data_IF_121163416490
#
_entry.id   IF_121163416490
#
_cell.length_a   1.000
_cell.length_b   1.000
_cell.length_c   1.000
_cell.angle_alpha   90.00
_cell.angle_beta   90.00
_cell.angle_gamma   90.00
#
_symmetry.space_group_name_H-M   'P 1'
#
loop_
_entity.id
_entity.type
_entity.pdbx_description
1 polymer ?
#
# COMPACT_ATOMS: atom_id res chain seq x y z
N UNK A 1 -15.88 7.01 -8.62
CA UNK A 1 -16.27 8.07 -7.21
C UNK A 1 -16.09 7.77 -5.70
N UNK A 2 -15.58 8.98 -5.21
CA UNK A 2 -14.90 8.69 -4.21
C UNK A 2 -15.57 8.50 -2.95
N UNK A 3 -16.93 9.02 -2.75
CA UNK A 3 -18.42 8.77 -1.71
C UNK A 3 -18.83 7.47 -1.77
N UNK A 4 -18.61 6.74 -2.76
CA UNK A 4 -18.91 4.73 -2.88
C UNK A 4 -17.69 4.33 -2.57
N UNK A 5 -16.68 4.77 -2.80
CA UNK A 5 -15.41 3.87 -2.46
C UNK A 5 -14.99 4.41 -0.81
N UNK A 6 -15.14 5.39 -0.16
CA UNK A 6 -15.08 5.64 0.78
C UNK A 6 -14.56 4.60 2.46
N UNK A 7 -15.43 3.86 2.21
CA UNK A 7 -15.45 2.96 3.55
C UNK A 7 -14.16 1.75 3.06
N UNK A 8 -14.30 1.35 1.77
CA UNK A 8 -12.69 0.62 1.17
C UNK A 8 -12.05 1.16 1.37
N UNK A 9 -11.82 2.10 1.01
CA UNK A 9 -10.54 2.98 1.21
C UNK A 9 -9.84 3.25 2.27
N UNK A 10 -10.96 3.66 3.49
CA UNK A 10 -10.19 3.16 4.81
C UNK A 10 -10.27 2.34 5.23
N UNK A 11 -10.65 1.36 5.00
CA UNK A 11 -10.21 -0.10 5.64
C UNK A 11 -8.98 -0.57 5.07
N UNK A 12 -8.54 -0.01 3.36
CA UNK A 12 -7.15 -0.58 3.03
C UNK A 12 -5.77 -0.31 3.69
N UNK A 13 -6.21 1.62 3.85
CA UNK A 13 -5.07 2.49 4.46
C UNK A 13 -4.96 1.80 5.76
N UNK A 14 -6.19 1.80 6.62
CA UNK A 14 -6.44 1.28 7.90
C UNK A 14 -5.44 -0.32 8.40
N UNK A 15 -5.92 -1.13 6.92
CA UNK A 15 -4.93 -2.04 6.95
C UNK A 15 -4.16 -2.68 6.55
N UNK A 16 -3.19 -1.65 5.72
CA UNK A 16 -1.70 -1.41 5.60
C UNK A 16 -1.09 -1.06 6.67
N UNK A 17 -1.81 -0.01 7.34
CA UNK A 17 -0.73 0.70 8.63
C UNK A 17 -0.88 -0.38 9.74
N UNK A 18 -1.89 -1.09 10.26
CA UNK A 18 -1.72 -2.06 11.17
C UNK A 18 -1.06 -3.81 10.84
N UNK A 19 -0.78 -3.78 9.54
CA UNK A 19 -0.10 -4.79 9.40
C UNK A 19 1.31 -4.40 8.73
N UNK A 20 1.43 -3.23 9.09
CA UNK A 20 3.18 -2.51 8.89
C UNK A 20 3.46 -2.65 10.22
N UNK A 21 2.87 -1.66 11.25
CA UNK A 21 3.14 -1.53 12.49
C UNK A 21 3.10 -3.72 13.09
N UNK A 22 2.45 -4.31 12.60
CA UNK A 22 2.31 -6.25 13.75
C UNK A 22 4.16 -6.13 12.60
N UNK A 23 4.42 -6.01 11.46
CA UNK A 23 5.71 -6.35 10.91
C UNK A 23 7.22 -5.74 11.74
N UNK A 24 6.57 -4.12 12.01
CA UNK A 24 7.78 -3.53 13.06
C UNK A 24 8.00 -4.17 14.31
N UNK A 25 6.46 -4.54 15.04
CA UNK A 25 6.78 -4.90 16.25
C UNK A 25 7.12 -6.17 16.41
N UNK A 26 7.15 -7.11 15.34
CA UNK A 26 7.50 -8.43 14.86
C UNK A 26 8.88 -8.50 14.98
N UNK A 27 9.88 -7.41 14.19
CA UNK A 27 11.38 -7.52 14.00
C UNK A 27 11.56 -6.80 15.04
N UNK A 28 11.14 -5.57 16.06
CA UNK A 28 11.56 -5.21 17.42
C UNK A 28 11.83 -6.56 18.40
N UNK A 29 10.63 -7.85 17.88
CA UNK A 29 11.18 -8.63 19.35
C UNK A 29 12.13 -9.91 18.07
N UNK A 30 12.16 -10.01 16.78
CA UNK A 30 13.06 -10.95 16.74
C UNK A 30 14.30 -9.81 15.88
N UNK A 31 14.81 -9.69 16.09
CA UNK A 31 15.72 -8.45 15.27
C UNK A 31 16.57 -9.63 14.38
N UNK A 32 16.69 -10.99 14.41
CA UNK A 32 17.70 -11.87 13.76
C UNK A 32 17.11 -11.83 12.24
N UNK A 33 15.53 -11.56 11.86
CA UNK A 33 14.73 -11.49 10.84
C UNK A 33 14.72 -10.44 10.54
N UNK A 34 15.29 -9.24 10.61
CA UNK A 34 15.74 -8.00 9.65
C UNK A 34 16.75 -8.14 9.15
N UNK A 35 16.52 -9.17 8.15
CA UNK A 35 17.46 -9.52 6.79
C UNK A 35 17.44 -8.70 5.25
N UNK A 36 18.10 -8.75 5.02
CA UNK A 36 17.74 -8.73 3.42
C UNK A 36 17.62 -9.83 2.60
N UNK A 37 16.46 -10.10 2.07
CA UNK A 37 16.19 -11.25 1.36
C UNK A 37 15.96 -10.41 -0.29
N UNK A 38 16.41 -11.45 -1.35
CA UNK A 38 16.85 -11.11 -2.76
C UNK A 38 17.01 -9.56 -2.77
N UNK A 39 17.99 -9.20 -2.14
CA UNK A 39 18.64 -8.01 -2.01
C UNK A 39 17.41 -6.52 -1.58
N UNK A 40 16.54 -7.09 -0.99
CA UNK A 40 15.42 -5.50 -0.53
C UNK A 40 15.51 -5.99 1.28
N UNK A 41 15.31 -5.01 1.54
CA UNK A 41 14.49 -5.44 3.20
C UNK A 41 13.29 -5.50 3.25
N UNK A 42 12.71 -6.17 4.60
CA UNK A 42 11.92 -6.29 5.15
C UNK A 42 10.62 -5.53 4.72
N UNK A 43 10.86 -4.21 4.85
CA UNK A 43 10.00 -3.16 4.79
C UNK A 43 9.84 -2.84 3.47
N UNK A 44 10.39 -2.72 2.68
CA UNK A 44 10.49 -2.72 1.41
C UNK A 44 9.86 -3.91 0.71
N UNK A 45 10.14 -5.00 0.81
CA UNK A 45 9.07 -6.56 0.64
C UNK A 45 7.82 -6.39 0.94
N UNK A 46 7.66 -5.69 2.04
CA UNK A 46 6.17 -5.34 2.82
C UNK A 46 5.32 -5.06 1.78
N UNK A 47 5.81 -3.58 1.41
CA UNK A 47 5.18 -2.57 0.47
C UNK A 47 4.84 -3.04 -0.70
N UNK A 48 5.94 -4.07 -1.27
CA UNK A 48 5.94 -4.82 -2.62
C UNK A 48 4.57 -6.19 -2.76
N UNK A 49 4.81 -6.52 -1.76
CA UNK A 49 3.90 -7.63 -1.27
C UNK A 49 2.64 -7.20 -1.12
N UNK A 50 2.26 -6.42 -0.34
CA UNK A 50 0.92 -5.66 -1.13
C UNK A 50 0.47 -5.15 -1.71
N UNK A 51 1.31 -4.50 -2.63
CA UNK A 51 1.05 -4.13 -4.70
C UNK A 51 0.84 -5.74 -5.27
N UNK A 52 1.60 -6.20 -4.79
CA UNK A 52 1.76 -7.28 -5.92
C UNK A 52 0.53 -8.11 -5.32
N UNK A 53 0.09 -8.35 -4.36
CA UNK A 53 -1.46 -8.92 -3.93
C UNK A 53 -2.51 -8.61 -4.75
N UNK A 54 -2.81 -7.54 -4.80
CA UNK A 54 -3.64 -6.12 -5.92
C UNK A 54 -3.52 -6.52 -7.37
N UNK A 55 -2.35 -6.82 -7.92
CA UNK A 55 -1.99 -7.68 -9.29
C UNK A 55 -3.75 -7.84 -10.23
N UNK A 56 -3.73 -7.43 -10.69
CA UNK A 56 -5.19 -7.46 -11.52
C UNK A 56 -4.85 -6.98 -12.71
N UNK A 57 -5.94 -7.71 -13.89
CA UNK A 57 -6.46 -7.15 -14.97
C UNK A 57 -7.60 -7.25 -14.99
N UNK A 58 -8.34 -6.53 -15.79
CA UNK A 58 -10.28 -6.07 -15.86
C UNK A 58 -9.92 -5.68 -17.67
N UNK A 59 -11.22 -6.33 -17.73
CA UNK A 59 -11.61 -6.16 -19.22
C UNK A 59 -12.38 -4.46 -19.32
N UNK A 60 -12.38 -3.65 -20.14
CA UNK A 60 -12.58 -2.09 -20.03
C UNK A 60 -14.37 -2.55 -19.77
N UNK A 61 -15.39 -3.45 -20.46
CA UNK A 61 -16.34 -3.21 -19.37
C UNK A 61 -16.81 -3.58 -18.35
N UNK A 62 -15.83 -4.19 -17.47
CA UNK A 62 -15.67 -4.99 -16.06
C UNK A 62 -15.17 -3.82 -15.76
N UNK A 63 -14.47 -3.30 -15.69
CA UNK A 63 -13.88 -2.00 -14.96
C UNK A 63 -14.51 -0.97 -15.20
N UNK A 64 -15.54 -0.32 -16.07
CA UNK A 64 -17.00 0.38 -16.33
C UNK A 64 -18.01 -0.04 -15.32
N UNK A 65 -18.08 -1.23 -15.27
CA UNK A 65 -19.36 -1.86 -14.13
C UNK A 65 -18.68 -0.99 -12.58
N UNK A 66 -17.41 -1.72 -12.84
CA UNK A 66 -17.21 -1.35 -11.36
C UNK A 66 -17.24 -0.41 -10.67
N UNK A 67 -16.52 0.57 -11.59
CA UNK A 67 -16.34 2.30 -10.98
C UNK A 67 -17.97 2.70 -10.77
N UNK A 68 -18.25 2.02 -11.46
CA UNK A 68 -20.69 2.77 -11.07
C UNK A 68 -21.03 2.27 -9.64
N UNK A 69 -20.68 0.49 -9.37
CA UNK A 69 -21.28 -0.64 -8.63
C UNK A 69 -20.57 -1.12 -7.38
N UNK A 70 -19.09 -1.29 -7.44
CA UNK A 70 -18.25 -1.94 -6.85
C UNK A 70 -17.73 -0.96 -5.73
N UNK A 71 -18.39 -1.17 -4.19
CA UNK A 71 -17.46 -0.32 -3.33
C UNK A 71 -16.25 -0.21 -3.15
N UNK A 72 -15.33 -1.01 -3.66
CA UNK A 72 -14.44 -1.10 -3.97
C UNK A 72 -13.48 -0.46 -4.94
N UNK A 73 -12.58 0.42 -5.05
CA UNK A 73 -11.98 1.11 -5.97
C UNK A 73 -11.02 -0.17 -6.85
N UNK A 74 -11.06 0.45 -8.20
CA UNK A 74 -10.24 -0.72 -9.31
C UNK A 74 -8.87 -0.89 -8.41
N UNK A 75 -8.16 -2.13 -8.54
CA UNK A 75 -7.19 -3.03 -8.04
C UNK A 75 -5.89 -2.06 -8.09
N UNK A 76 -5.79 -1.20 -9.51
CA UNK A 76 -4.65 -0.33 -9.78
C UNK A 76 -4.72 0.35 -8.71
N UNK A 77 -5.77 1.30 -8.13
CA UNK A 77 -5.29 2.10 -6.64
C UNK A 77 -5.48 1.79 -5.45
N UNK A 78 -6.11 0.60 -5.23
CA UNK A 78 -5.86 -0.13 -4.04
C UNK A 78 -4.78 -0.60 -4.03
N UNK A 79 -3.46 -1.14 -4.91
CA UNK A 79 -2.59 -1.45 -5.04
C UNK A 79 -1.38 -0.07 -5.07
N UNK A 80 -1.68 0.94 -4.92
CA UNK A 80 -1.26 1.91 -4.91
C UNK A 80 -0.95 2.49 -3.56
N UNK A 81 -2.45 3.44 -3.58
CA UNK A 81 -2.35 4.86 -3.15
C UNK A 81 -2.27 4.28 -1.36
N UNK A 82 -2.83 3.21 -0.65
CA UNK A 82 -2.74 2.98 0.71
C UNK A 82 -0.77 2.97 0.85
N UNK A 83 -0.69 2.64 0.16
CA UNK A 83 1.02 2.03 0.71
C UNK A 83 1.68 3.68 -0.05
N UNK A 84 1.06 4.38 -0.54
CA UNK A 84 2.01 5.69 -1.05
C UNK A 84 1.70 6.56 -0.49
N UNK A 85 0.07 6.97 0.23
CA UNK A 85 0.17 7.76 1.38
C UNK A 85 0.44 7.30 2.36
N UNK A 86 0.94 5.85 2.76
CA UNK A 86 1.30 5.43 4.62
C UNK A 86 2.92 6.46 4.72
N UNK A 87 3.28 6.81 6.21
CA UNK A 87 4.12 7.61 6.65
C UNK A 87 5.76 7.38 6.12
N UNK A 88 5.50 6.02 6.50
CA UNK A 88 7.07 5.35 6.44
C UNK A 88 7.20 4.92 4.89
N UNK A 89 6.34 5.36 3.67
CA UNK A 89 6.62 4.66 2.51
C UNK A 89 8.02 5.56 1.83
N UNK A 90 7.89 6.73 2.22
CA UNK A 90 8.86 7.78 1.76
C UNK A 90 10.41 7.07 2.43
N UNK A 91 10.30 6.50 3.52
CA UNK A 91 11.11 6.87 4.14
C UNK A 91 12.21 5.09 3.84
N UNK A 92 11.56 4.61 3.36
CA UNK A 92 11.16 3.30 2.79
C UNK A 92 11.84 3.21 1.23
N UNK A 93 11.50 4.35 0.09
CA UNK A 93 11.58 4.07 -1.03
C UNK A 93 12.39 5.65 -1.33
N UNK A 94 12.35 6.46 -0.26
CA UNK A 94 13.08 7.73 -0.97
C UNK A 94 14.20 7.84 -1.64
N UNK A 95 15.23 7.16 -0.90
CA UNK A 95 16.73 7.19 -1.52
C UNK A 95 16.50 6.34 -2.45
N UNK A 96 15.28 5.47 -3.29
CA UNK A 96 15.81 5.06 -4.64
C UNK A 96 14.61 5.91 -5.61
N UNK A 97 14.18 6.64 -5.48
CA UNK A 97 13.28 7.41 -6.28
C UNK A 97 14.57 8.63 -6.96
N UNK A 98 14.81 8.58 -8.46
CA UNK A 98 15.60 9.67 -8.79
C UNK A 98 14.84 10.97 -8.89
N UNK A 99 13.79 11.12 -8.58
CA UNK A 99 12.83 12.30 -8.55
C UNK A 99 12.88 13.08 -6.96
N UNK A 100 13.54 12.53 -6.21
CA UNK A 100 13.20 13.09 -4.68
C UNK A 100 11.63 12.79 -4.48
N UNK A 101 11.75 13.06 -3.01
CA UNK A 101 10.71 13.32 -2.10
C UNK A 101 9.16 12.69 -2.89
N UNK A 102 8.91 11.94 -3.31
CA UNK A 102 7.46 12.03 -3.73
C UNK A 102 6.33 13.14 -3.00
N UNK A 103 6.13 13.89 -3.72
CA UNK A 103 4.92 14.89 -3.10
C UNK A 103 3.60 14.75 -2.39
N UNK A 104 3.44 13.68 -2.46
CA UNK A 104 2.03 12.86 -1.44
C UNK A 104 1.78 13.02 -0.63
N UNK A 105 -0.13 13.84 -0.29
CA UNK A 105 -0.11 14.22 0.62
C UNK A 105 -0.42 12.25 1.51
N UNK A 106 0.32 12.71 2.67
CA UNK A 106 -0.11 11.53 4.17
C UNK A 106 -1.01 11.77 4.16
N UNK A 107 -1.43 10.58 4.16
CA UNK A 107 -3.45 10.53 4.88
C UNK A 107 -3.01 9.42 6.26
N UNK A 108 -3.62 10.29 7.57
CA UNK A 108 -3.50 9.77 8.58
C UNK A 108 -5.19 9.69 9.41
N UNK A 109 -5.71 8.35 9.01
CA UNK A 109 -7.10 8.10 9.75
C UNK A 109 -6.78 8.09 11.36
N UNK A 110 -5.66 7.13 11.82
CA UNK A 110 -6.24 6.77 13.00
C UNK A 110 -4.70 7.35 13.52
#
# INVERSE_FOLDING_TARGET
NGELTLGENIADIGGVSIAYEALQRRIRKHPEINVKMDGLTPDQRFFIGWAQGWRMNMRDQTLKWQVSNDPHSPDNFRAQLPVYVHESFEKVFGELSKKGNTKVKKIKIW
#
